data_IF_521814685531
#
_entry.id   IF_521814685531
#
_cell.length_a   1.000
_cell.length_b   1.000
_cell.length_c   1.000
_cell.angle_alpha   90.00
_cell.angle_beta   90.00
_cell.angle_gamma   90.00
#
_symmetry.space_group_name_H-M   'P 1'
#
loop_
_entity.id
_entity.type
_entity.pdbx_description
1 polymer ?
#
# COMPACT_ATOMS: atom_id res chain seq x y z
N UNK A 1 -40.49 -30.72 17.29
CA UNK A 1 -39.35 -30.76 17.91
C UNK A 1 -39.18 -29.96 18.74
N UNK A 2 -38.55 -30.41 20.04
CA UNK A 2 -38.28 -29.31 21.39
C UNK A 2 -37.30 -28.24 20.93
N UNK A 3 -36.91 -27.24 21.63
CA UNK A 3 -35.85 -26.54 21.15
C UNK A 3 -34.54 -27.28 21.97
N UNK A 4 -33.41 -27.39 21.38
CA UNK A 4 -31.87 -28.06 22.00
C UNK A 4 -31.44 -27.28 23.39
N UNK A 5 -32.32 -25.54 22.99
CA UNK A 5 -31.61 -24.57 23.91
C UNK A 5 -32.79 -24.61 25.26
N UNK A 6 -32.81 -24.59 26.65
CA UNK A 6 -34.01 -24.60 27.21
C UNK A 6 -34.45 -23.62 27.58
N UNK A 7 -35.66 -23.57 26.70
CA UNK A 7 -36.60 -22.34 26.44
C UNK A 7 -36.89 -21.27 28.29
N UNK A 8 -36.78 -21.54 29.27
CA UNK A 8 -37.21 -21.12 30.32
C UNK A 8 -36.21 -20.13 30.66
N UNK A 9 -34.89 -20.46 30.06
CA UNK A 9 -33.62 -19.57 30.46
C UNK A 9 -33.78 -18.19 29.36
N UNK A 10 -34.48 -18.50 27.91
CA UNK A 10 -34.54 -17.59 27.14
C UNK A 10 -35.12 -16.71 26.40
N UNK A 11 -36.62 -17.45 27.16
CA UNK A 11 -37.69 -16.91 27.48
C UNK A 11 -38.36 -15.35 26.84
N UNK A 12 -37.30 -14.45 27.38
CA UNK A 12 -36.96 -13.06 27.17
C UNK A 12 -36.60 -12.30 26.16
N UNK A 13 -35.51 -13.31 26.06
CA UNK A 13 -34.71 -12.84 24.48
C UNK A 13 -35.25 -12.55 23.34
N UNK A 14 -35.01 -11.45 22.68
CA UNK A 14 -35.53 -10.73 21.16
C UNK A 14 -35.81 -11.50 20.36
N UNK A 15 -34.99 -12.31 20.34
CA UNK A 15 -35.09 -13.42 18.92
C UNK A 15 -36.25 -14.49 19.61
N UNK A 16 -36.13 -14.71 20.37
CA UNK A 16 -37.89 -15.86 21.24
C UNK A 16 -39.00 -15.10 21.12
N UNK A 17 -38.65 -13.52 21.47
CA UNK A 17 -40.29 -12.46 21.36
C UNK A 17 -40.50 -12.74 19.87
N UNK A 18 -39.37 -12.11 19.10
CA UNK A 18 -39.43 -12.04 17.35
C UNK A 18 -40.10 -13.31 16.97
N UNK A 19 -39.57 -14.78 17.21
CA UNK A 19 -40.01 -16.38 16.79
C UNK A 19 -41.70 -16.13 17.37
N UNK A 20 -41.85 -15.85 18.45
CA UNK A 20 -43.58 -15.94 18.85
C UNK A 20 -44.50 -14.90 18.39
N UNK A 21 -43.57 -13.69 18.14
CA UNK A 21 -44.55 -12.49 17.64
C UNK A 21 -44.53 -13.19 15.87
N UNK A 22 -44.17 -13.69 15.52
CA UNK A 22 -43.55 -14.46 14.11
C UNK A 22 -44.43 -15.61 13.57
N UNK A 23 -45.00 -16.14 14.96
CA UNK A 23 -46.24 -17.34 15.01
C UNK A 23 -47.86 -17.04 14.84
N UNK A 24 -48.04 -15.72 15.28
CA UNK A 24 -49.39 -15.29 15.41
C UNK A 24 -49.23 -15.30 14.10
N UNK A 25 -51.25 -15.48 14.11
CA UNK A 25 -51.86 -15.34 12.08
C UNK A 25 -51.64 -13.84 11.54
N UNK A 26 -51.27 -13.79 10.69
CA UNK A 26 -51.38 -12.76 9.83
C UNK A 26 -49.99 -11.18 10.23
N UNK A 27 -48.98 -12.35 11.03
CA UNK A 27 -48.09 -11.50 11.31
C UNK A 27 -46.43 -11.43 10.71
N UNK A 28 -45.78 -10.38 9.84
CA UNK A 28 -45.19 -9.97 8.96
C UNK A 28 -44.00 -9.94 9.72
N UNK A 29 -42.93 -10.67 9.56
CA UNK A 29 -41.68 -10.85 10.60
C UNK A 29 -40.77 -8.82 10.47
N UNK A 30 -41.30 -8.51 9.10
CA UNK A 30 -40.26 -7.26 8.68
C UNK A 30 -41.25 -6.05 9.50
N UNK A 31 -42.36 -6.49 9.95
CA UNK A 31 -43.05 -5.40 10.51
C UNK A 31 -42.86 -4.94 11.94
N UNK A 32 -42.35 -6.41 12.68
CA UNK A 32 -42.02 -6.44 14.28
C UNK A 32 -40.48 -5.93 14.52
N UNK A 33 -39.90 -6.88 13.21
CA UNK A 33 -38.25 -6.39 13.50
C UNK A 33 -37.43 -6.29 11.85
N UNK A 34 -36.95 -4.67 11.80
CA UNK A 34 -36.77 -4.45 10.58
C UNK A 34 -35.30 -3.44 10.86
N UNK A 35 -34.33 -3.99 11.56
CA UNK A 35 -33.04 -3.03 12.02
C UNK A 35 -32.31 -2.90 10.85
N UNK A 36 -31.98 -1.78 10.32
CA UNK A 36 -30.84 -1.34 9.70
C UNK A 36 -29.64 -1.77 10.14
N UNK A 37 -29.07 -2.38 8.82
CA UNK A 37 -28.03 -3.51 9.22
C UNK A 37 -26.55 -2.58 9.47
N UNK A 38 -26.49 -1.36 8.86
CA UNK A 38 -26.13 -0.19 8.99
C UNK A 38 -26.55 0.81 10.29
N UNK A 39 -26.07 1.37 11.35
CA UNK A 39 -26.26 1.91 12.52
C UNK A 39 -27.01 0.91 13.62
N UNK A 40 -27.77 0.64 13.18
CA UNK A 40 -28.50 -0.36 14.40
C UNK A 40 -27.60 -1.72 14.93
N UNK A 41 -27.09 -2.32 13.70
CA UNK A 41 -26.32 -3.66 13.67
C UNK A 41 -24.99 -3.78 13.74
N UNK A 42 -24.70 -2.92 12.73
CA UNK A 42 -22.53 -2.33 12.60
C UNK A 42 -23.07 -0.93 12.33
N UNK A 43 -22.16 -0.41 13.42
CA UNK A 43 -21.92 1.08 13.37
C UNK A 43 -20.64 1.36 12.77
N UNK A 44 -21.02 2.42 11.70
CA UNK A 44 -20.10 3.13 10.35
C UNK A 44 -19.11 3.06 10.79
N UNK A 45 -18.12 3.68 12.27
CA UNK A 45 -16.98 3.14 13.02
C UNK A 45 -16.36 1.54 12.51
N UNK A 46 -17.10 1.01 13.08
CA UNK A 46 -16.66 -1.04 12.83
C UNK A 46 -16.46 -1.15 11.64
N UNK A 47 -17.05 -0.22 10.32
CA UNK A 47 -17.21 -0.70 9.24
C UNK A 47 -15.93 -0.14 8.31
N UNK A 48 -15.65 1.39 9.02
CA UNK A 48 -13.80 1.83 8.30
C UNK A 48 -13.12 1.62 9.13
N UNK A 49 -13.14 1.11 10.22
CA UNK A 49 -11.73 0.58 11.00
C UNK A 49 -11.61 -0.97 10.78
N UNK A 50 -11.93 -1.52 9.65
CA UNK A 50 -11.34 -2.51 9.01
C UNK A 50 -10.27 -2.21 8.13
N UNK A 51 -9.06 -2.97 8.13
CA UNK A 51 -7.91 -2.38 7.03
C UNK A 51 -7.63 -3.63 6.43
N UNK A 52 -9.09 -4.48 6.03
CA UNK A 52 -9.26 -5.51 4.50
C UNK A 52 -8.06 -6.31 5.04
N UNK A 53 -7.43 -6.75 5.94
CA UNK A 53 -6.10 -7.36 6.28
C UNK A 53 -6.53 -9.14 6.39
N UNK A 54 -7.30 -9.22 6.47
CA UNK A 54 -7.91 -10.81 6.31
C UNK A 54 -7.22 -11.57 7.67
N UNK A 55 -6.57 -11.00 8.52
CA UNK A 55 -6.35 -11.37 9.93
C UNK A 55 -7.76 -12.36 10.83
N UNK A 56 -8.66 -11.80 10.05
CA UNK A 56 -9.94 -12.00 11.21
C UNK A 56 -10.48 -13.45 9.90
N UNK A 57 -10.01 -13.77 8.71
CA UNK A 57 -11.09 -14.57 8.62
C UNK A 57 -9.54 -15.92 8.06
N UNK A 58 -8.36 -15.80 8.04
CA UNK A 58 -7.88 -17.12 8.07
C UNK A 58 -7.41 -17.93 9.68
N UNK A 59 -7.81 -16.42 10.57
CA UNK A 59 -8.02 -17.05 11.73
C UNK A 59 -9.20 -17.54 12.51
N UNK A 60 -10.50 -17.67 11.38
CA UNK A 60 -11.80 -17.91 12.08
C UNK A 60 -11.88 -20.16 11.69
N UNK A 61 -12.04 -20.09 12.32
CA UNK A 61 -11.75 -21.57 12.44
C UNK A 61 -13.31 -23.04 11.92
N UNK A 62 -14.54 -21.74 11.12
CA UNK A 62 -15.88 -21.46 10.19
C UNK A 62 -15.59 -20.82 8.85
N UNK A 63 -14.00 -20.65 9.00
CA UNK A 63 -14.37 -19.79 7.42
C UNK A 63 -15.20 -18.97 6.99
N UNK A 64 -15.76 -18.10 8.15
CA UNK A 64 -16.49 -16.99 7.42
C UNK A 64 -15.68 -15.53 6.88
N UNK A 65 -16.14 -15.10 5.31
CA UNK A 65 -16.05 -14.04 4.57
C UNK A 65 -16.17 -13.05 4.62
N UNK A 66 -16.47 -12.17 5.80
CA UNK A 66 -16.59 -11.21 6.11
C UNK A 66 -15.83 -10.03 5.63
N UNK A 67 -14.55 -9.76 5.13
CA UNK A 67 -14.30 -8.54 4.46
C UNK A 67 -14.57 -8.33 3.36
N UNK A 68 -14.92 -9.18 2.35
CA UNK A 68 -15.68 -8.66 0.97
C UNK A 68 -17.17 -8.28 1.31
N UNK A 69 -17.69 -8.81 2.51
CA UNK A 69 -19.54 -7.94 3.10
C UNK A 69 -19.12 -6.69 3.72
N UNK A 70 -17.95 -6.28 4.38
CA UNK A 70 -17.59 -4.95 4.45
C UNK A 70 -17.32 -3.94 3.53
N UNK A 71 -16.71 -4.65 2.57
CA UNK A 71 -16.60 -3.36 1.07
C UNK A 71 -17.82 -3.03 0.91
N UNK A 72 -18.86 -4.59 0.21
CA UNK A 72 -20.01 -4.13 0.02
C UNK A 72 -20.98 -3.14 0.72
N UNK A 73 -20.65 -3.26 2.22
CA UNK A 73 -21.31 -2.04 3.06
C UNK A 73 -20.36 -0.21 3.11
N UNK A 74 -19.50 -0.89 2.64
CA UNK A 74 -18.60 0.10 1.77
C UNK A 74 -19.25 1.48 0.41
N UNK A 75 -19.34 0.13 -0.28
CA UNK A 75 -20.15 0.39 -1.18
C UNK A 75 -21.24 1.09 -1.01
N UNK A 76 -22.07 0.69 -0.04
CA UNK A 76 -23.39 1.35 0.25
C UNK A 76 -23.16 2.29 0.42
N UNK A 77 -22.63 2.98 1.65
CA UNK A 77 -21.93 3.79 2.30
C UNK A 77 -21.48 5.12 0.91
N UNK A 78 -20.47 4.91 0.15
CA UNK A 78 -19.89 5.82 -0.37
C UNK A 78 -20.58 6.31 -1.72
N UNK A 79 -21.67 5.13 -2.67
CA UNK A 79 -22.00 5.51 -3.76
C UNK A 79 -23.88 5.67 -3.47
N UNK A 80 -24.25 5.43 -2.39
CA UNK A 80 -25.84 5.66 -2.37
C UNK A 80 -26.04 6.82 -0.96
N UNK A 81 -25.27 6.39 -0.03
CA UNK A 81 -25.77 7.88 1.19
C UNK A 81 -24.78 8.46 0.56
N UNK A 82 -23.18 8.57 -0.07
CA UNK A 82 -22.67 9.85 0.09
C UNK A 82 -21.57 10.24 1.22
N UNK A 83 -21.65 8.75 1.77
CA UNK A 83 -20.71 8.80 3.53
C UNK A 83 -19.67 8.14 3.04
N UNK A 84 -18.38 9.23 3.55
CA UNK A 84 -16.93 8.01 3.78
C UNK A 84 -16.50 9.86 4.56
N UNK A 85 -15.20 9.37 4.72
CA UNK A 85 -14.18 10.31 5.47
C UNK A 85 -13.88 10.70 4.47
N UNK A 86 -13.42 12.83 4.83
CA UNK A 86 -13.25 13.21 3.87
C UNK A 86 -12.24 12.97 3.06
N UNK A 87 -11.24 12.88 3.70
CA UNK A 87 -9.48 12.65 3.23
C UNK A 87 -9.96 11.28 2.66
N UNK A 88 -10.52 10.68 2.67
CA UNK A 88 -10.20 9.78 1.68
C UNK A 88 -11.38 10.05 1.15
N UNK A 89 -12.67 10.99 0.73
CA UNK A 89 -13.02 11.49 0.05
C UNK A 89 -12.23 12.48 -1.50
N UNK A 90 -11.43 13.14 -0.79
CA UNK A 90 -10.26 13.50 -1.12
C UNK A 90 -9.20 13.01 -1.99
N UNK A 91 -8.76 12.27 -1.54
CA UNK A 91 -7.69 10.77 -2.24
C UNK A 91 -8.63 10.38 -3.40
N UNK A 92 -9.53 10.27 -3.50
CA UNK A 92 -10.56 9.48 -4.60
C UNK A 92 -10.49 10.57 -5.48
N UNK A 93 -11.63 11.99 -5.19
CA UNK A 93 -10.74 12.77 -6.14
C UNK A 93 -10.09 13.13 -6.90
N UNK A 94 -8.56 13.01 -5.78
CA UNK A 94 -6.82 13.49 -6.42
C UNK A 94 -6.98 12.51 -7.50
N UNK A 95 -7.62 11.23 -7.40
CA UNK A 95 -7.04 9.92 -8.04
C UNK A 95 -8.07 9.69 -9.66
N UNK A 96 -9.25 10.35 -9.25
CA UNK A 96 -10.23 10.85 -10.79
C UNK A 96 -9.62 11.78 -11.18
N UNK A 97 -9.44 13.07 -10.94
CA UNK A 97 -9.12 13.56 -11.81
C UNK A 97 -7.18 14.09 -12.24
N UNK A 98 -6.35 13.52 -11.28
CA UNK A 98 -5.52 13.52 -11.59
C UNK A 98 -4.37 11.79 -11.65
N UNK A 99 -5.07 11.11 -11.29
CA UNK A 99 -4.70 9.51 -11.13
C UNK A 99 -3.80 9.08 -10.44
N UNK A 100 -3.37 9.89 -9.40
CA UNK A 100 -2.89 9.76 -7.95
C UNK A 100 -3.41 10.17 -6.80
N UNK A 101 -3.37 9.89 -5.47
CA UNK A 101 -4.41 10.00 -4.43
C UNK A 101 -3.66 11.70 -3.70
N UNK A 102 -2.65 11.86 -4.19
CA UNK A 102 -1.90 13.26 -3.51
C UNK A 102 -2.31 14.51 -4.57
N UNK A 103 -3.16 14.34 -5.63
CA UNK A 103 -3.28 15.31 -6.56
C UNK A 103 -2.32 16.24 -7.95
N UNK A 104 -1.19 15.37 -7.35
CA UNK A 104 -0.21 16.32 -8.14
C UNK A 104 -0.18 15.84 -9.73
N UNK A 105 0.57 16.87 -10.49
CA UNK A 105 0.08 16.74 -11.70
C UNK A 105 0.71 15.40 -12.51
N UNK A 106 -0.17 14.77 -13.16
CA UNK A 106 -0.22 13.69 -13.98
C UNK A 106 1.46 13.65 -14.93
N UNK A 107 1.69 14.60 -15.65
CA UNK A 107 2.69 14.90 -16.40
C UNK A 107 4.18 14.72 -15.94
N UNK A 108 3.96 14.92 -14.20
CA UNK A 108 5.20 14.46 -13.29
C UNK A 108 5.42 13.05 -12.91
N UNK A 109 4.71 12.34 -13.83
CA UNK A 109 4.32 10.52 -12.91
C UNK A 109 5.91 10.10 -13.29
N UNK A 110 6.68 10.39 -14.31
CA UNK A 110 7.85 10.02 -14.94
C UNK A 110 9.49 10.60 -14.37
N UNK A 111 9.13 11.69 -13.28
CA UNK A 111 10.19 13.03 -12.89
C UNK A 111 11.33 11.66 -12.19
N UNK A 112 10.75 10.73 -11.11
CA UNK A 112 11.30 9.93 -10.20
C UNK A 112 12.38 9.02 -11.61
N UNK A 113 12.18 9.19 -12.20
CA UNK A 113 13.39 8.29 -13.33
C UNK A 113 14.60 9.48 -13.30
N UNK A 114 14.76 10.63 -13.75
CA UNK A 114 15.73 11.32 -13.51
C UNK A 114 16.45 11.59 -12.19
N UNK A 115 15.76 11.39 -10.84
CA UNK A 115 16.56 11.06 -9.69
C UNK A 115 18.21 10.01 -10.10
N UNK A 116 17.82 9.41 -10.61
CA UNK A 116 19.31 9.19 -10.93
C UNK A 116 19.59 8.60 -12.55
N UNK A 117 20.09 9.32 -13.23
CA UNK A 117 20.27 9.05 -14.52
C UNK A 117 21.24 8.22 -15.20
N UNK A 118 22.08 7.34 -14.31
CA UNK A 118 22.72 6.22 -14.18
C UNK A 118 21.88 5.17 -14.99
N UNK A 119 20.53 5.12 -14.38
CA UNK A 119 19.64 4.07 -14.05
C UNK A 119 19.27 3.86 -15.43
N UNK A 120 18.96 3.04 -16.44
CA UNK A 120 18.32 3.36 -17.72
C UNK A 120 16.76 2.41 -17.61
N UNK A 121 15.80 3.35 -17.49
CA UNK A 121 14.13 3.54 -17.48
C UNK A 121 13.53 3.67 -18.60
N UNK A 122 13.33 3.05 -19.37
CA UNK A 122 12.61 3.29 -21.14
C UNK A 122 10.93 3.48 -20.53
N UNK A 123 10.52 4.52 -21.35
CA UNK A 123 9.25 4.56 -21.49
C UNK A 123 8.89 3.50 -22.26
N UNK A 124 7.75 2.85 -22.52
CA UNK A 124 6.98 1.73 -23.59
C UNK A 124 6.91 2.88 -24.61
N UNK A 125 7.39 4.04 -24.95
CA UNK A 125 6.65 5.21 -26.18
C UNK A 125 8.20 5.12 -26.70
N UNK A 126 9.54 5.18 -25.92
CA UNK A 126 10.81 4.94 -25.86
C UNK A 126 11.23 3.97 -26.86
N UNK A 127 10.43 2.72 -26.13
CA UNK A 127 10.86 1.33 -26.85
C UNK A 127 10.25 0.93 -28.20
N UNK A 128 9.02 1.25 -28.04
CA UNK A 128 8.59 1.34 -29.70
C UNK A 128 9.24 2.12 -30.73
N UNK A 129 9.61 3.49 -30.60
CA UNK A 129 10.45 3.87 -31.07
C UNK A 129 11.57 3.95 -31.47
N UNK A 130 12.49 2.95 -30.50
CA UNK A 130 14.17 2.58 -30.54
C UNK A 130 13.98 1.03 -31.37
N UNK A 131 12.46 0.25 -32.10
CA UNK A 131 12.55 -1.22 -32.33
C UNK A 131 12.48 -2.06 -31.23
N UNK A 132 12.94 -1.81 -29.78
CA UNK A 132 13.04 -2.15 -28.75
C UNK A 132 12.23 -3.60 -28.33
N UNK A 133 11.88 -4.21 -27.58
CA UNK A 133 11.08 -5.20 -26.94
C UNK A 133 10.85 -4.82 -25.73
N UNK A 134 9.82 -5.15 -24.58
CA UNK A 134 10.05 -5.42 -23.61
C UNK A 134 9.73 -6.56 -22.93
N UNK A 135 10.05 -6.94 -22.18
CA UNK A 135 9.73 -8.74 -21.29
C UNK A 135 8.27 -8.33 -20.38
N UNK A 136 8.63 -6.73 -19.70
CA UNK A 136 8.17 -6.45 -18.13
C UNK A 136 7.49 -5.37 -18.57
N UNK A 137 6.23 -5.04 -18.08
CA UNK A 137 5.76 -3.87 -17.57
C UNK A 137 6.40 -3.51 -16.17
N UNK A 138 7.08 -2.26 -15.71
CA UNK A 138 7.15 -2.02 -14.50
C UNK A 138 5.96 -1.20 -14.18
N UNK A 139 4.97 -1.79 -13.69
CA UNK A 139 3.92 -1.02 -13.14
C UNK A 139 4.54 -0.11 -11.60
N UNK A 140 4.75 1.22 -11.81
CA UNK A 140 5.80 2.06 -10.84
C UNK A 140 4.81 2.45 -9.43
N UNK A 141 3.47 2.28 -10.13
CA UNK A 141 1.75 2.87 -9.63
C UNK A 141 2.39 4.54 -9.00
N UNK A 142 1.05 5.15 -7.78
CA UNK A 142 1.16 6.30 -7.36
C UNK A 142 2.65 6.51 -6.64
N UNK A 143 3.08 5.21 -5.27
CA UNK A 143 3.89 5.19 -4.59
C UNK A 143 5.41 5.40 -4.91
N UNK A 144 5.54 4.59 -6.09
CA UNK A 144 6.91 4.31 -6.29
C UNK A 144 7.30 5.91 -7.47
N UNK A 145 6.31 6.62 -8.22
CA UNK A 145 6.15 7.84 -9.00
C UNK A 145 6.40 8.96 -8.11
N UNK A 146 5.72 9.39 -6.89
CA UNK A 146 5.52 10.74 -6.07
C UNK A 146 5.86 10.34 -4.55
N UNK A 147 5.87 9.69 -3.65
CA UNK A 147 6.45 9.52 -2.77
C UNK A 147 7.86 8.89 -2.54
N UNK A 148 8.92 10.30 -2.05
CA UNK A 148 10.18 10.05 -1.78
C UNK A 148 10.43 8.92 -1.59
N UNK A 149 9.82 8.47 -0.22
CA UNK A 149 10.62 7.48 0.54
C UNK A 149 10.05 6.17 -0.98
N UNK A 150 9.38 5.78 -1.76
CA UNK A 150 9.36 4.90 -2.26
C UNK A 150 9.31 4.76 -3.79
N UNK A 151 10.18 6.07 -4.17
CA UNK A 151 11.37 6.42 -5.58
C UNK A 151 12.62 5.53 -5.14
N UNK A 152 12.81 5.51 -3.70
CA UNK A 152 14.37 5.12 -3.59
C UNK A 152 14.26 3.84 -3.90
N UNK A 153 12.81 2.89 -3.88
CA UNK A 153 12.84 1.33 -3.91
C UNK A 153 12.48 1.00 -5.35
N UNK A 154 11.70 2.12 -5.99
CA UNK A 154 11.64 2.27 -7.36
C UNK A 154 12.91 2.17 -8.12
N UNK A 155 14.09 2.95 -7.72
CA UNK A 155 15.18 3.12 -8.31
C UNK A 155 16.31 1.84 -8.35
N UNK A 156 15.76 1.63 -6.22
CA UNK A 156 16.88 0.23 -6.41
C UNK A 156 16.18 -1.33 -7.23
N UNK A 157 15.32 -0.88 -7.03
CA UNK A 157 14.95 -1.92 -8.26
C UNK A 157 14.80 -2.13 -9.46
N UNK A 158 14.82 -0.79 -10.23
CA UNK A 158 14.97 -0.56 -11.65
C UNK A 158 16.93 -1.03 -12.01
N UNK A 159 17.66 -0.43 -10.97
CA UNK A 159 18.81 -0.80 -11.07
C UNK A 159 19.03 -2.70 -11.24
N UNK A 160 18.37 -2.97 -10.16
CA UNK A 160 19.20 -4.37 -9.85
C UNK A 160 18.14 -5.03 -11.66
N UNK A 161 17.02 -4.60 -12.10
CA UNK A 161 16.96 -4.97 -13.21
C UNK A 161 18.04 -4.94 -14.61
N UNK A 162 18.74 -3.38 -14.19
CA UNK A 162 19.68 -3.39 -15.33
C UNK A 162 20.77 -4.40 -15.23
N UNK A 163 21.57 -4.82 -13.75
CA UNK A 163 22.43 -5.24 -13.73
C UNK A 163 21.91 -6.83 -14.38
N UNK A 164 20.65 -6.57 -13.69
CA UNK A 164 20.23 -8.37 -14.45
C UNK A 164 20.33 -8.71 -15.75
N UNK A 165 20.02 -7.50 -16.54
CA UNK A 165 19.81 -7.60 -18.09
C UNK A 165 18.21 -8.04 -17.68
N UNK A 166 17.43 -7.51 -17.40
CA UNK A 166 15.51 -7.39 -17.62
C UNK A 166 15.03 -6.54 -18.61
N UNK A 167 15.08 -6.77 -19.51
CA UNK A 167 14.30 -6.04 -20.48
C UNK A 167 12.83 -5.37 -20.12
N UNK A 168 12.39 -4.17 -19.13
CA UNK A 168 11.24 -4.29 -19.11
C UNK A 168 11.14 -2.28 -19.31
N UNK A 169 9.68 -1.19 -19.06
CA UNK A 169 9.57 -0.57 -19.47
C UNK A 169 8.49 0.23 -18.69
N UNK A 170 8.33 1.51 -18.41
CA UNK A 170 7.41 1.94 -17.65
C UNK A 170 6.13 2.78 -18.68
N UNK A 171 4.87 2.80 -17.88
CA UNK A 171 4.16 3.46 -18.83
C UNK A 171 4.56 5.27 -18.64
N UNK A 172 5.33 5.32 -18.18
CA UNK A 172 5.63 7.08 -18.08
C UNK A 172 4.16 7.46 -17.63
N UNK A 173 3.89 9.07 -17.87
CA UNK A 173 2.54 9.84 -18.13
C UNK A 173 1.26 9.21 -18.15
N UNK A 174 1.82 7.90 -18.54
CA UNK A 174 -0.21 7.28 -19.01
C UNK A 174 -0.65 6.61 -18.08
N UNK A 175 0.45 5.93 -17.26
CA UNK A 175 0.13 5.14 -16.05
C UNK A 175 -0.51 6.25 -14.76
N UNK A 176 -2.21 5.48 -15.37
CA UNK A 176 -3.40 5.84 -14.42
C UNK A 176 -3.15 5.43 -12.52
N UNK A 177 -3.66 5.12 -11.67
CA UNK A 177 -3.71 4.47 -10.27
C UNK A 177 -4.53 3.02 -10.22
N UNK A 178 -4.04 1.85 -9.48
CA UNK A 178 -3.96 1.10 -9.86
C UNK A 178 -6.14 0.38 -9.71
N UNK A 179 -6.59 1.48 -8.97
CA UNK A 179 -8.06 1.49 -8.87
C UNK A 179 -7.96 0.78 -7.40
N UNK A 180 -7.03 0.57 -6.51
CA UNK A 180 -6.89 -0.24 -5.27
C UNK A 180 -7.79 0.23 -4.47
N UNK A 181 -7.41 1.69 -3.86
CA UNK A 181 -7.94 2.73 -2.85
C UNK A 181 -9.60 2.96 -3.25
N UNK A 182 -10.19 3.76 -4.70
CA UNK A 182 -11.19 3.49 -4.53
C UNK A 182 -11.94 2.68 -4.41
N UNK A 183 -11.57 1.20 -4.94
CA UNK A 183 -12.35 -0.15 -4.24
C UNK A 183 -12.23 -0.62 -2.93
N UNK A 184 -11.93 -0.29 -2.62
CA UNK A 184 -11.24 -0.39 -1.07
C UNK A 184 -12.20 0.20 0.00
N UNK A 185 -12.36 1.99 -0.87
CA UNK A 185 -13.73 2.55 -0.10
C UNK A 185 -14.82 3.01 -0.28
N UNK A 186 -14.59 1.81 -1.45
CA UNK A 186 -16.50 1.43 -2.14
C UNK A 186 -16.74 2.12 -3.40
N UNK A 187 -15.58 3.09 -3.82
CA UNK A 187 -16.35 4.03 -4.98
C UNK A 187 -15.85 2.89 -6.50
N UNK A 188 -17.00 1.82 -6.18
CA UNK A 188 -17.12 0.60 -7.45
C UNK A 188 -16.77 1.47 -8.55
N UNK A 189 -17.32 2.46 -9.09
CA UNK A 189 -17.31 3.03 -10.46
C UNK A 189 -16.18 3.86 -10.83
N UNK A 190 -15.45 4.41 -9.83
CA UNK A 190 -14.27 5.04 -10.33
C UNK A 190 -12.96 3.80 -10.61
N UNK A 191 -13.34 2.30 -9.81
CA UNK A 191 -12.49 1.56 -10.20
C UNK A 191 -12.53 0.59 -11.13
N UNK A 192 -13.67 0.37 -11.42
CA UNK A 192 -13.94 0.34 -12.99
C UNK A 192 -13.59 0.88 -13.79
N UNK A 193 -13.81 2.44 -13.87
CA UNK A 193 -12.90 3.17 -14.85
C UNK A 193 -11.57 3.14 -15.32
N UNK A 194 -11.15 3.27 -13.74
CA UNK A 194 -9.48 2.91 -13.69
C UNK A 194 -8.87 1.32 -14.04
N UNK A 195 -10.08 0.72 -14.13
CA UNK A 195 -9.41 -1.08 -14.63
C UNK A 195 -9.72 -1.06 -15.86
N UNK A 196 -11.07 -0.50 -16.91
CA UNK A 196 -11.23 -0.72 -17.89
C UNK A 196 -10.05 0.24 -18.27
N UNK A 197 -9.46 1.63 -18.40
CA UNK A 197 -8.38 2.30 -18.95
C UNK A 197 -7.12 1.59 -18.68
N UNK A 198 -6.15 1.24 -17.94
CA UNK A 198 -5.53 0.84 -17.79
C UNK A 198 -5.49 -0.82 -18.57
N UNK A 199 -6.53 -1.42 -18.51
CA UNK A 199 -6.61 -2.84 -19.50
C UNK A 199 -6.21 -2.19 -20.90
N UNK A 200 -7.16 -0.92 -21.93
CA UNK A 200 -6.93 -0.69 -22.83
C UNK A 200 -5.82 -0.20 -23.27
N UNK A 201 -5.12 0.58 -22.03
CA UNK A 201 -3.52 0.86 -22.49
C UNK A 201 -2.57 -0.77 -22.14
N UNK A 202 -2.85 -1.45 -21.71
CA UNK A 202 -2.00 -2.94 -21.37
C UNK A 202 -1.81 -3.54 -22.66
N UNK A 203 -3.16 -3.45 -23.29
CA UNK A 203 -3.96 -4.25 -24.45
C UNK A 203 -3.49 -3.64 -25.90
N UNK A 204 -3.05 -2.14 -26.04
CA UNK A 204 -2.46 -1.42 -27.05
C UNK A 204 -0.99 -1.37 -27.07
N UNK A 205 -0.16 -1.84 -25.89
CA UNK A 205 0.84 -1.94 -25.61
C UNK A 205 1.68 -2.85 -25.53
N UNK A 206 0.43 -4.24 -26.12
CA UNK A 206 0.78 -5.54 -25.83
C UNK A 206 1.55 -6.35 -24.98
N UNK A 207 0.95 -5.75 -23.66
CA UNK A 207 1.43 -6.16 -22.03
C UNK A 207 1.12 -7.84 -21.72
N UNK A 208 2.49 -8.40 -21.75
CA UNK A 208 2.00 -9.65 -21.27
C UNK A 208 2.08 -10.07 -20.19
N UNK A 209 3.50 -9.45 -19.14
CA UNK A 209 3.93 -9.55 -18.12
C UNK A 209 3.86 -8.15 -17.27
N UNK A 210 3.16 -7.71 -15.88
CA UNK A 210 3.41 -6.62 -15.05
C UNK A 210 4.49 -6.83 -13.80
N UNK A 211 5.16 -6.20 -13.51
CA UNK A 211 5.63 -6.66 -11.99
C UNK A 211 5.69 -5.16 -11.46
N UNK A 212 5.63 -5.23 -10.31
CA UNK A 212 5.31 -3.97 -9.32
C UNK A 212 6.11 -4.29 -7.60
N UNK A 213 6.25 -3.14 -7.67
CA UNK A 213 6.83 -2.96 -6.00
C UNK A 213 5.25 -3.28 -4.92
N UNK A 214 4.45 -2.71 -5.65
CA UNK A 214 3.73 -2.75 -4.74
C UNK A 214 2.71 -3.83 -4.55
N UNK A 215 2.24 -4.94 -3.29
CA UNK A 215 1.57 -5.69 -2.69
C UNK A 215 0.09 -5.40 -2.86
N UNK A 216 -0.84 -3.98 -2.98
CA UNK A 216 -1.97 -3.83 -2.99
C UNK A 216 -2.35 -3.83 -4.62
N UNK A 217 -1.23 -3.20 -5.64
CA UNK A 217 -1.58 -3.11 -7.11
C UNK A 217 -1.41 -4.63 -7.51
N UNK A 218 -0.26 -5.36 -7.09
CA UNK A 218 -0.14 -7.04 -7.06
C UNK A 218 -1.39 -7.63 -7.25
N UNK A 219 -2.17 -7.66 -5.75
CA UNK A 219 -3.02 -7.88 -6.21
C UNK A 219 -4.37 -7.73 -7.54
N UNK A 220 -4.34 -6.10 -7.01
CA UNK A 220 -5.68 -5.81 -8.10
C UNK A 220 -5.76 -6.44 -9.47
N UNK A 221 -3.54 -6.64 -10.03
CA UNK A 221 -3.37 -7.07 -11.10
C UNK A 221 -3.55 -8.53 -11.27
N UNK A 222 -3.39 -9.32 -10.33
CA UNK A 222 -3.23 -10.36 -10.47
C UNK A 222 -4.91 -11.26 -10.29
N UNK A 223 -5.71 -10.89 -8.99
CA UNK A 223 -6.53 -11.16 -8.84
C UNK A 223 -8.03 -10.88 -9.52
N UNK A 224 -7.88 -9.38 -9.50
CA UNK A 224 -9.13 -8.82 -9.49
C UNK A 224 -9.65 -7.92 -11.01
N UNK A 225 -8.64 -7.78 -11.38
CA UNK A 225 -8.31 -7.11 -13.25
C UNK A 225 -8.97 -8.42 -14.01
N UNK A 226 -9.33 -9.30 -13.62
CA UNK A 226 -9.26 -10.67 -14.28
C UNK A 226 -11.03 -10.63 -14.68
N UNK A 227 -11.15 -9.86 -13.69
CA UNK A 227 -12.96 -10.11 -14.07
C UNK A 227 -13.53 -9.09 -15.37
N UNK A 228 -12.77 -8.15 -15.36
CA UNK A 228 -12.51 -7.08 -16.58
C UNK A 228 -11.65 -7.35 -18.03
N UNK A 229 -11.55 -8.78 -17.91
CA UNK A 229 -10.96 -9.24 -18.97
C UNK A 229 -9.22 -8.92 -19.39
N UNK A 230 -8.27 -8.46 -18.31
CA UNK A 230 -7.42 -8.51 -18.22
C UNK A 230 -6.23 -10.11 -18.01
N UNK A 231 -6.15 -10.40 -18.94
CA UNK A 231 -4.83 -11.82 -19.23
C UNK A 231 -3.57 -11.42 -19.10
N UNK A 232 -2.66 -11.54 -18.32
CA UNK A 232 -1.24 -11.66 -18.12
C UNK A 232 -0.60 -11.88 -17.11
N UNK A 233 0.68 -11.97 -16.67
CA UNK A 233 1.07 -12.59 -16.18
C UNK A 233 1.51 -11.27 -14.95
N UNK A 234 1.21 -11.67 -13.35
CA UNK A 234 2.08 -10.42 -12.41
C UNK A 234 2.66 -10.78 -11.53
N UNK A 235 3.79 -10.23 -11.42
CA UNK A 235 4.84 -10.86 -10.52
C UNK A 235 4.45 -9.08 -9.18
N UNK A 236 4.80 -9.67 -8.38
CA UNK A 236 5.52 -8.95 -6.96
C UNK A 236 7.02 -8.92 -7.32
N UNK A 237 7.78 -7.56 -6.77
CA UNK A 237 8.96 -7.52 -6.95
C UNK A 237 10.02 -8.73 -6.57
N UNK A 238 9.78 -8.85 -5.53
CA UNK A 238 10.05 -9.71 -4.71
C UNK A 238 10.14 -11.05 -5.12
N UNK A 239 9.02 -11.88 -5.33
CA UNK A 239 8.79 -12.89 -6.48
C UNK A 239 10.30 -13.13 -7.95
N UNK A 240 10.33 -11.95 -8.27
CA UNK A 240 11.20 -11.78 -9.70
C UNK A 240 12.43 -11.57 -9.15
N UNK A 241 12.83 -11.16 -8.08
CA UNK A 241 14.12 -10.57 -7.83
C UNK A 241 14.84 -12.11 -7.26
N UNK A 242 14.03 -12.84 -5.97
CA UNK A 242 14.33 -13.87 -6.13
C UNK A 242 14.59 -15.01 -7.49
N UNK A 243 13.89 -15.15 -8.57
CA UNK A 243 14.14 -15.45 -9.56
C UNK A 243 15.33 -15.39 -10.44
N UNK A 244 15.71 -14.15 -10.20
CA UNK A 244 17.05 -13.48 -10.72
C UNK A 244 18.17 -13.66 -9.92
N UNK A 245 17.61 -14.41 -8.48
CA UNK A 245 19.22 -14.86 -8.02
C UNK A 245 19.28 -15.96 -8.12
N UNK A 246 18.35 -17.00 -8.60
CA UNK A 246 18.19 -18.25 -8.52
C UNK A 246 19.03 -18.79 -9.37
N UNK A 247 18.33 -17.51 -11.05
CA UNK A 247 19.29 -17.73 -11.91
C UNK A 247 21.09 -17.50 -12.37
N UNK A 248 20.98 -16.92 -11.32
CA UNK A 248 22.80 -16.65 -11.01
C UNK A 248 22.34 -14.85 -11.88
N UNK A 249 21.85 -14.37 -12.69
CA UNK A 249 21.66 -12.76 -12.95
C UNK A 249 21.69 -11.82 -12.13
N UNK A 250 21.51 -12.28 -10.95
CA UNK A 250 21.96 -10.93 -9.67
C UNK A 250 23.36 -11.58 -8.73
N UNK A 251 24.57 -11.44 -8.46
CA UNK A 251 25.44 -11.80 -7.87
C UNK A 251 25.51 -10.88 -6.84
N UNK A 252 25.53 -11.97 -5.35
CA UNK A 252 25.43 -11.33 -3.77
C UNK A 252 26.78 -10.88 -3.67
N UNK A 253 27.81 -9.71 -4.19
CA UNK A 253 28.93 -9.88 -3.77
C UNK A 253 29.34 -9.56 -3.05
N UNK A 254 28.59 -8.39 -2.08
CA UNK A 254 28.88 -7.98 -1.05
C UNK A 254 28.37 -8.20 0.17
N UNK A 255 28.82 -8.04 1.74
CA UNK A 255 28.46 -8.20 3.06
C UNK A 255 27.67 -7.01 3.34
N UNK A 256 26.28 -7.04 3.71
CA UNK A 256 25.71 -6.41 4.75
C UNK A 256 25.40 -7.12 6.23
N UNK A 257 26.03 -6.31 6.96
CA UNK A 257 25.85 -6.66 7.90
C UNK A 257 24.87 -6.52 9.16
N UNK A 258 23.75 -6.43 9.10
CA UNK A 258 21.98 -6.21 9.38
C UNK A 258 21.62 -7.47 10.33
N UNK A 259 20.84 -6.56 11.76
CA UNK A 259 20.22 -7.74 12.01
C UNK A 259 18.35 -7.23 11.54
N UNK A 260 18.34 -8.37 10.17
CA UNK A 260 16.85 -7.84 9.75
C UNK A 260 15.41 -8.70 10.30
N UNK A 261 14.74 -7.80 10.89
CA UNK A 261 13.12 -8.43 10.81
C UNK A 261 12.52 -8.35 9.50
N UNK A 262 11.50 -9.32 9.22
CA UNK A 262 10.76 -9.11 8.00
C UNK A 262 9.30 -8.75 8.58
N UNK A 263 8.61 -7.80 7.84
CA UNK A 263 7.26 -7.40 7.97
C UNK A 263 6.65 -8.02 6.90
N UNK A 264 5.65 -8.83 6.98
CA UNK A 264 4.53 -9.49 6.28
C UNK A 264 3.42 -8.64 5.76
N UNK A 265 3.31 -8.13 4.76
CA UNK A 265 2.52 -7.16 4.22
C UNK A 265 1.41 -8.21 3.26
N UNK A 266 0.18 -8.17 4.16
CA UNK A 266 -1.55 -8.46 3.69
C UNK A 266 -1.43 -8.99 2.76
N UNK A 267 -1.46 -7.92 1.72
CA UNK A 267 -1.69 -8.34 0.62
C UNK A 267 -0.70 -9.40 -0.59
N UNK A 268 0.59 -9.24 0.00
CA UNK A 268 1.37 -9.88 -0.43
C UNK A 268 1.40 -11.36 0.09
N UNK A 269 1.21 -11.98 1.66
CA UNK A 269 1.06 -12.85 2.28
C UNK A 269 -0.41 -13.65 1.91
N UNK A 270 -1.24 -12.75 3.12
CA UNK A 270 -2.79 -13.72 3.26
C UNK A 270 -3.61 -13.61 1.95
N UNK A 271 -3.60 -12.81 1.09
CA UNK A 271 -4.04 -12.88 0.04
C UNK A 271 -3.54 -13.23 -1.43
N UNK A 272 -1.90 -13.52 -1.74
CA UNK A 272 -1.32 -14.49 -3.04
C UNK A 272 -0.36 -15.44 -2.06
N UNK A 273 -0.25 -15.62 -0.72
CA UNK A 273 0.54 -16.70 -0.13
C UNK A 273 1.93 -16.81 -0.75
N UNK A 274 2.94 -15.23 -0.85
CA UNK A 274 3.94 -15.01 -0.94
C UNK A 274 4.63 -14.34 0.12
N UNK A 275 5.24 -15.73 0.85
CA UNK A 275 5.85 -15.40 1.98
C UNK A 275 7.38 -15.64 2.11
N UNK A 276 7.84 -16.42 1.02
CA UNK A 276 9.06 -17.20 1.33
C UNK A 276 10.17 -16.15 0.01
N UNK A 277 9.74 -15.74 -1.04
CA UNK A 277 10.55 -15.04 -2.04
C UNK A 277 11.06 -13.88 -0.98
N UNK A 278 10.61 -13.19 0.12
CA UNK A 278 11.53 -12.01 0.29
C UNK A 278 12.38 -12.41 1.78
N UNK A 279 12.26 -13.37 2.24
CA UNK A 279 12.66 -14.27 2.98
C UNK A 279 13.77 -14.91 2.46
N UNK A 280 13.86 -15.62 1.14
CA UNK A 280 15.21 -16.69 0.49
C UNK A 280 16.03 -15.20 0.02
N UNK A 281 15.52 -14.00 -0.55
CA UNK A 281 16.65 -12.66 -0.79
C UNK A 281 17.29 -12.46 0.12
N UNK A 282 16.47 -12.23 1.38
CA UNK A 282 17.29 -11.93 2.83
C UNK A 282 18.05 -12.67 3.34
N UNK A 283 17.91 -14.34 3.11
CA UNK A 283 18.77 -15.09 3.78
C UNK A 283 19.83 -14.97 2.82
N UNK A 284 19.99 -15.05 1.35
CA UNK A 284 20.84 -15.40 0.60
C UNK A 284 22.08 -13.96 0.33
N UNK A 285 21.68 -12.94 1.08
CA UNK A 285 22.82 -11.95 1.53
C UNK A 285 23.53 -12.38 2.50
N UNK A 286 24.97 -12.30 2.16
CA UNK A 286 25.89 -12.47 3.01
C UNK A 286 25.94 -11.68 4.20
N UNK A 287 26.10 -11.86 5.77
CA UNK A 287 26.60 -10.83 6.80
C UNK A 287 25.06 -10.51 6.80
N UNK A 288 23.84 -11.11 6.69
CA UNK A 288 22.45 -10.28 6.93
C UNK A 288 22.26 -11.64 8.05
N UNK A 289 21.98 -11.14 9.27
CA UNK A 289 21.27 -11.61 10.28
C UNK A 289 19.40 -11.79 9.89
N UNK A 290 18.93 -12.57 9.61
CA UNK A 290 17.23 -12.91 9.63
C UNK A 290 16.42 -13.10 11.11
N UNK A 291 15.61 -12.42 11.15
CA UNK A 291 15.15 -12.71 12.95
C UNK A 291 13.59 -12.24 12.40
N UNK A 292 12.66 -13.20 13.32
CA UNK A 292 10.80 -13.03 12.77
C UNK A 292 10.47 -12.28 14.22
N UNK A 293 9.51 -11.54 13.85
CA UNK A 293 8.45 -11.23 14.67
C UNK A 293 7.79 -12.50 15.41
N UNK A 294 7.11 -12.67 16.93
CA UNK A 294 6.38 -13.59 17.36
C UNK A 294 5.31 -14.15 15.98
N UNK A 295 4.73 -12.99 16.01
CA UNK A 295 2.96 -12.83 14.83
C UNK A 295 4.21 -12.89 13.33
N UNK A 296 4.37 -13.20 12.53
CA UNK A 296 5.11 -13.52 10.78
C UNK A 296 3.71 -14.09 10.39
N UNK A 297 4.26 -13.99 9.10
CA UNK A 297 3.29 -14.95 7.53
C UNK A 297 1.90 -14.60 7.97
N UNK A 298 1.13 -15.87 7.38
CA UNK A 298 -0.24 -15.90 8.09
C UNK A 298 -1.14 -15.42 9.17
N UNK A 299 -0.38 -14.97 10.46
CA UNK A 299 -0.26 -14.53 11.45
C UNK A 299 0.09 -13.05 11.97
N UNK A 300 0.88 -12.66 10.75
CA UNK A 300 1.29 -11.08 11.31
C UNK A 300 0.40 -10.22 11.23
N UNK A 301 0.58 -9.08 12.13
CA UNK A 301 -0.29 -8.47 12.29
C UNK A 301 0.12 -6.80 11.29
N UNK A 302 -1.31 -6.12 10.90
CA UNK A 302 -1.27 -5.33 9.49
C UNK A 302 -0.58 -4.46 10.06
N UNK A 303 0.15 -3.69 9.37
CA UNK A 303 1.03 -2.41 9.52
C UNK A 303 -0.61 -1.33 9.79
N UNK A 304 -1.32 -1.19 9.30
CA UNK A 304 -2.83 -0.48 9.56
C UNK A 304 -3.46 0.60 8.39
N UNK A 305 -2.40 0.78 6.95
CA UNK A 305 -2.42 1.40 5.77
C UNK A 305 -3.70 0.87 4.92
N UNK A 306 -3.90 -0.28 5.12
CA UNK A 306 -5.07 -0.87 4.31
C UNK A 306 -6.37 -0.47 4.23
N UNK A 307 -7.33 -1.64 3.19
CA UNK A 307 -8.67 -0.96 3.16
C UNK A 307 -8.85 0.62 3.48
N UNK A 308 -8.18 1.55 2.47
CA UNK A 308 -8.09 3.14 2.39
C UNK A 308 -7.37 3.56 3.95
N UNK A 309 -7.09 3.20 4.62
CA UNK A 309 -6.64 3.81 6.10
C UNK A 309 -5.37 4.34 6.13
N UNK A 310 -4.69 3.97 4.83
CA UNK A 310 -3.19 5.32 4.32
C UNK A 310 -3.51 6.58 4.14
N UNK A 311 -4.93 6.98 3.94
CA UNK A 311 -5.10 8.64 3.42
C UNK A 311 -6.29 9.04 4.35
N UNK A 312 -6.79 8.82 5.91
CA UNK A 312 -7.60 8.64 7.06
C UNK A 312 -6.48 8.64 8.10
N UNK A 313 -6.64 9.90 8.85
CA UNK A 313 -6.44 9.92 10.42
C UNK A 313 -6.75 8.78 11.44
N UNK A 314 -6.15 8.29 11.71
CA UNK A 314 -6.66 7.33 13.15
C UNK A 314 -7.12 7.71 14.27
N UNK A 315 -8.09 8.49 14.70
CA UNK A 315 -7.89 9.02 15.88
C UNK A 315 -8.40 8.60 17.46
N UNK A 316 -9.09 6.94 17.41
CA UNK A 316 -9.27 6.42 18.23
C UNK A 316 -8.43 5.07 18.71
N UNK A 317 -8.15 5.02 20.27
CA UNK A 317 -7.59 3.47 20.44
C UNK A 317 -5.98 3.66 19.97
N UNK A 318 -5.56 2.75 19.95
CA UNK A 318 -4.04 2.35 19.98
C UNK A 318 -3.71 2.30 18.26
N UNK A 319 -2.83 3.32 18.27
CA UNK A 319 -2.40 3.79 16.52
C UNK A 319 -1.90 1.92 15.98
N UNK A 320 -1.94 1.35 14.49
CA UNK A 320 -1.69 -0.23 14.39
C UNK A 320 -0.60 -0.48 14.63
N UNK A 321 0.06 1.01 13.78
CA UNK A 321 1.64 1.33 13.30
C UNK A 321 2.58 1.15 14.15
N UNK A 322 2.12 1.82 15.17
CA UNK A 322 2.86 1.69 16.64
C UNK A 322 3.06 0.44 16.85
N UNK A 323 1.54 -0.55 17.08
CA UNK A 323 1.66 -1.60 17.88
C UNK A 323 2.50 -2.75 17.32
N UNK A 324 2.49 -2.48 15.78
CA UNK A 324 3.20 -3.27 15.42
C UNK A 324 4.90 -2.99 15.16
N UNK A 325 5.34 -1.83 15.07
CA UNK A 325 6.68 -1.38 15.55
C UNK A 325 7.07 -2.11 16.63
N UNK A 326 6.48 -1.46 17.80
CA UNK A 326 6.61 -1.83 19.16
C UNK A 326 6.85 -4.16 19.10
N UNK A 327 6.24 -4.70 17.94
CA UNK A 327 6.47 -6.10 18.07
C UNK A 327 8.20 -6.55 16.92
N UNK A 328 8.44 -5.81 16.47
CA UNK A 328 9.41 -5.67 15.50
C UNK A 328 10.58 -5.18 16.31
N UNK A 329 10.61 -3.70 17.02
CA UNK A 329 11.75 -3.76 17.93
C UNK A 329 11.80 -4.67 19.33
N UNK A 330 10.52 -5.83 19.78
CA UNK A 330 11.40 -6.51 20.58
C UNK A 330 12.23 -7.76 19.79
N UNK A 331 12.34 -7.34 18.93
CA UNK A 331 12.97 -8.20 17.78
C UNK A 331 15.14 -8.01 18.12
N UNK A 332 14.96 -6.93 18.84
CA UNK A 332 16.29 -6.32 18.90
C UNK A 332 17.04 -6.35 16.96
N UNK A 333 15.83 -6.25 16.36
CA UNK A 333 16.66 -6.21 14.80
C UNK A 333 17.24 -4.33 14.53
N UNK A 334 18.26 -4.27 13.92
CA UNK A 334 18.62 -2.80 13.20
C UNK A 334 18.09 -2.14 12.52
N UNK A 335 17.22 -3.31 11.41
CA UNK A 335 16.34 -3.26 10.12
C UNK A 335 15.13 -3.78 10.69
N UNK A 336 14.09 -3.04 9.91
CA UNK A 336 12.98 -3.48 10.07
C UNK A 336 12.67 -3.29 8.05
N UNK A 337 12.43 -4.58 7.96
CA UNK A 337 12.52 -5.09 6.31
C UNK A 337 10.63 -4.79 5.87
N UNK A 338 9.98 -4.45 4.62
CA UNK A 338 9.08 -4.97 4.33
C UNK A 338 8.82 -4.91 2.73
N UNK A 339 8.09 -5.79 1.92
CA UNK A 339 8.13 -5.63 0.45
C UNK A 339 6.83 -5.27 -0.12
N UNK A 340 6.33 -3.73 1.00
CA UNK A 340 5.54 -3.49 0.67
C UNK A 340 5.60 -1.61 0.89
N UNK A 341 5.43 -0.30 0.16
CA UNK A 341 5.91 0.83 -0.23
C UNK A 341 4.81 1.03 1.35
N UNK A 342 3.53 0.89 1.24
CA UNK A 342 2.30 1.32 2.33
C UNK A 342 2.79 0.82 3.68
N UNK A 343 3.06 -0.15 4.01
CA UNK A 343 3.82 -0.86 5.12
C UNK A 343 5.08 0.02 5.98
N UNK A 344 6.15 -0.17 4.52
CA UNK A 344 7.15 0.45 5.28
C UNK A 344 6.89 2.34 5.18
N UNK A 345 6.17 2.88 4.93
CA UNK A 345 5.88 4.22 5.83
C UNK A 345 4.87 4.05 6.95
N UNK A 346 4.21 3.14 6.94
CA UNK A 346 3.38 3.14 8.66
C UNK A 346 4.37 2.54 9.03
N UNK A 347 5.27 1.73 9.33
CA UNK A 347 6.58 1.27 10.22
C UNK A 347 7.53 2.35 10.48
N UNK A 348 7.55 3.17 9.14
CA UNK A 348 8.74 4.82 9.05
C UNK A 348 8.03 5.97 10.29
N UNK A 349 6.48 5.22 10.07
CA UNK A 349 5.61 6.40 11.08
C UNK A 349 5.64 5.66 12.76
N UNK A 350 5.44 4.90 12.71
CA UNK A 350 5.53 3.83 14.02
C UNK A 350 7.11 4.15 14.38
N UNK A 351 8.53 4.12 13.78
CA UNK A 351 10.04 4.27 14.18
C UNK A 351 9.39 5.78 15.33
N UNK A 352 9.37 6.90 14.14
CA UNK A 352 9.26 7.94 14.29
C UNK A 352 8.19 8.22 15.26
N UNK A 353 7.56 7.58 15.78
CA UNK A 353 6.46 8.00 16.96
C UNK A 353 7.01 7.19 18.04
N UNK A 354 8.24 5.94 18.04
CA UNK A 354 8.73 5.40 19.17
C UNK A 354 10.53 6.60 19.63
N UNK A 355 10.79 7.34 18.47
CA UNK A 355 11.89 8.00 18.63
C UNK A 355 13.22 7.12 18.61
N UNK A 356 13.00 6.23 17.63
CA UNK A 356 14.16 5.01 17.35
C UNK A 356 14.70 5.23 15.66
N UNK A 357 14.16 5.97 15.06
CA UNK A 357 14.79 6.29 13.73
C UNK A 357 15.58 6.70 13.23
N UNK A 358 16.82 7.24 13.95
CA UNK A 358 17.80 7.58 13.65
C UNK A 358 18.56 6.03 13.80
N UNK A 359 18.35 5.10 14.80
CA UNK A 359 18.76 3.59 15.48
C UNK A 359 18.25 2.55 14.79
N UNK A 360 17.07 2.98 14.41
CA UNK A 360 16.54 1.70 13.50
C UNK A 360 16.28 1.94 11.67
N UNK A 361 16.85 1.55 11.00
CA UNK A 361 16.67 1.52 9.60
C UNK A 361 15.30 0.85 9.18
N UNK A 362 14.26 1.48 8.19
CA UNK A 362 13.33 0.51 7.50
C UNK A 362 13.54 0.95 5.65
N UNK A 363 13.40 -0.29 5.75
CA UNK A 363 14.22 -1.05 4.28
C UNK A 363 13.07 -1.86 3.22
N UNK A 364 13.06 -1.45 1.99
CA UNK A 364 12.47 -2.99 1.41
C UNK A 364 13.59 -3.70 0.91
N UNK A 365 13.25 -4.76 0.63
CA UNK A 365 13.82 -5.86 0.39
C UNK A 365 15.11 -5.62 -0.85
N UNK A 366 14.32 -4.76 -1.99
CA UNK A 366 15.05 -4.34 -3.01
C UNK A 366 15.90 -3.39 -2.86
N UNK A 367 16.13 -2.47 -1.64
CA UNK A 367 17.32 -1.74 -1.36
C UNK A 367 18.37 -2.51 -0.60
N UNK A 368 18.10 -3.56 0.27
CA UNK A 368 19.06 -4.33 0.55
C UNK A 368 19.60 -5.44 -0.25
N UNK A 369 18.83 -5.36 -1.05
CA UNK A 369 19.42 -6.52 -2.09
C UNK A 369 20.53 -6.17 -3.09
N UNK A 370 20.03 -4.71 -3.58
CA UNK A 370 20.82 -3.59 -3.83
C UNK A 370 22.11 -3.41 -3.24
N UNK A 371 22.26 -3.22 -1.79
CA UNK A 371 23.56 -2.93 -0.99
C UNK A 371 24.59 -4.28 -1.50
N UNK A 372 24.11 -5.62 -1.68
CA UNK A 372 24.50 -6.68 -1.34
C UNK A 372 25.33 -6.99 -3.05
N UNK A 373 24.90 -6.43 -4.07
CA UNK A 373 24.98 -6.70 -5.12
C UNK A 373 25.94 -5.42 -5.73
N UNK A 374 25.57 -4.12 -5.44
CA UNK A 374 26.77 -2.93 -5.84
C UNK A 374 27.67 -2.32 -4.70
N UNK A 375 27.51 -2.97 -3.44
CA UNK A 375 28.45 -2.74 -2.18
C UNK A 375 27.69 -1.01 -1.30
N UNK A 376 27.84 -0.81 -0.31
CA UNK A 376 27.19 0.37 0.28
C UNK A 376 28.13 1.31 -0.45
N UNK A 377 26.91 3.02 -0.90
CA UNK A 377 28.16 4.07 -1.04
C UNK A 377 27.89 3.84 0.42
N UNK A 378 28.99 4.23 0.98
CA UNK A 378 29.43 4.31 2.45
C UNK A 378 29.16 6.06 2.39
N UNK A 379 28.21 6.58 3.29
CA UNK A 379 28.05 7.69 3.61
C UNK A 379 28.87 8.84 2.97
N UNK A 380 28.42 9.65 1.98
CA UNK A 380 28.93 11.08 1.74
C UNK A 380 27.31 11.65 0.82
N UNK A 381 26.34 11.34 1.57
CA UNK A 381 25.27 12.27 1.56
C UNK A 381 23.94 13.09 2.19
N UNK A 382 24.79 12.86 3.86
CA UNK A 382 24.23 13.31 5.21
C UNK A 382 25.15 14.55 5.04
N UNK A 383 26.21 15.38 4.82
CA UNK A 383 26.68 16.44 4.54
C UNK A 383 26.46 16.96 3.19
N UNK A 384 25.51 16.70 2.27
CA UNK A 384 24.99 17.67 1.68
C UNK A 384 24.09 17.99 1.48
N UNK A 385 23.19 17.38 2.53
CA UNK A 385 21.64 17.34 2.47
C UNK A 385 21.28 18.28 3.60
N UNK A 386 22.14 18.55 4.78
CA UNK A 386 21.83 19.18 5.30
C UNK A 386 22.54 20.91 5.08
N UNK A 387 23.52 20.85 4.00
CA UNK A 387 24.25 22.30 3.51
C UNK A 387 23.26 22.39 2.05
N UNK A 388 22.50 21.59 1.73
CA UNK A 388 21.17 21.77 1.31
C UNK A 388 20.00 22.84 1.52
N UNK A 389 19.82 22.00 3.11
CA UNK A 389 18.24 22.35 3.36
C UNK A 389 18.76 23.56 4.67
N UNK A 390 19.63 23.83 5.22
CA UNK A 390 20.24 25.34 5.38
C UNK A 390 20.59 26.44 4.68
N UNK A 391 20.68 26.30 3.47
CA UNK A 391 20.45 27.19 2.24
C UNK A 391 18.94 27.36 2.18
N UNK A 392 18.11 26.38 1.70
CA UNK A 392 16.88 26.59 1.73
C UNK A 392 16.00 27.72 2.67
N UNK A 393 16.27 27.17 3.67
CA UNK A 393 15.91 27.63 5.11
C UNK A 393 16.10 29.17 5.03
N UNK A 394 17.45 29.70 4.78
CA UNK A 394 17.86 30.98 4.81
C UNK A 394 17.07 31.45 3.30
N UNK A 395 17.22 31.12 2.60
CA UNK A 395 16.21 31.74 1.40
C UNK A 395 14.99 31.86 1.17
N UNK A 396 14.37 31.14 2.18
CA UNK A 396 12.97 31.13 2.65
C UNK A 396 13.02 32.50 3.96
N UNK A 397 13.96 32.25 4.61
CA UNK A 397 13.55 33.23 5.47
C UNK A 397 13.81 34.74 5.39
N UNK A 398 14.60 34.86 4.30
CA UNK A 398 15.23 36.29 3.63
C UNK A 398 13.83 36.82 2.45
N UNK A 399 13.04 35.39 2.17
CA UNK A 399 11.55 35.81 1.28
C UNK A 399 10.27 36.32 1.59
N UNK A 400 10.34 35.79 3.07
CA UNK A 400 9.21 36.24 4.20
C UNK A 400 9.68 37.67 4.82
N UNK A 401 10.95 37.78 4.99
CA UNK A 401 11.25 39.09 5.57
C UNK A 401 11.00 39.91 4.41
N UNK A 402 10.69 39.98 2.97
CA UNK A 402 10.60 40.86 1.96
C UNK A 402 9.35 40.95 1.43
N UNK A 403 8.31 40.46 2.00
CA UNK A 403 6.90 40.02 1.75
C UNK A 403 6.51 41.17 2.77
N UNK A 404 6.48 40.79 4.18
CA UNK A 404 5.87 41.23 5.29
C UNK A 404 6.88 42.99 5.19
N UNK A 405 7.99 43.32 4.39
CA UNK A 405 8.07 44.45 4.90
C UNK A 405 7.39 45.64 3.41
N UNK A 406 7.05 44.79 2.52
CA UNK A 406 6.31 45.58 1.32
C UNK A 406 4.69 45.38 2.30
N UNK A 407 4.04 44.62 2.91
CA UNK A 407 2.31 44.86 2.91
C UNK A 407 2.23 46.15 4.11
N UNK A 408 3.69 46.36 4.94
CA UNK A 408 3.22 47.79 6.08
C UNK A 408 3.52 48.85 5.31
N UNK A 409 4.16 48.56 3.92
CA UNK A 409 4.08 50.10 2.90
C UNK A 409 2.86 50.04 2.69
N UNK A 410 2.22 48.85 2.09
CA UNK A 410 1.08 49.56 1.65
C UNK A 410 -0.32 49.98 2.53
N UNK A 411 -0.33 49.57 3.72
CA UNK A 411 -0.84 49.92 4.54
C UNK A 411 -0.77 51.00 5.69
N UNK A 412 0.01 51.71 4.98
CA UNK A 412 0.15 53.04 5.73
C UNK A 412 -0.10 54.49 4.89
N UNK A 413 -0.23 53.96 3.31
CA UNK A 413 -0.74 54.90 2.02
C UNK A 413 -2.12 55.07 1.89
N UNK A 414 -3.37 54.37 2.91
CA UNK A 414 -4.65 54.47 2.84
C UNK A 414 -4.96 55.30 4.02
N UNK A 415 -4.24 55.56 4.88
CA UNK A 415 -4.56 56.99 6.16
C UNK A 415 -3.90 58.45 5.87
#
# INVERSE_FOLDING_TARGET
>A
QKPWVPYQFFANTKGNQLAMAAGAEGAVIEDIYNPSLIGDVITESEIWACTTCRNCEDQCPVMNEHVDKIIDLRRYLTMTEGKVNPDAQRAMTNIERQGNPWGLNRKEKENWRDLDPTIHIPTVKELKKSGEEMEYLFWVGSMGAFDNRSQKIALAFCRLLNEAGVKFAILGNKEKNSGDTPRRLGNEFLFQELATANIDEFEKNDVKKIVTIDPHAYNIFKNEYQDFGWKGEVYHHTELLNQLIDENRLALNYEVHETIVFHDSCYLGRYNDVYDAPREILRGIPGVKLVEMERNRETAMCCGAGGGLMWMEEHVGNRINVARTEQALATDASVISSGCPYCLTMLEDGTKAKEVEDSIGTFDVAELLERSVFGEKVKAVEESVEEAADVMVEEVVASVDSVEQNENAETNAEK
#
